data_IF_547418565542
#
_entry.id   IF_547418565542
#
_cell.length_a   1.000
_cell.length_b   1.000
_cell.length_c   1.000
_cell.angle_alpha   90.00
_cell.angle_beta   90.00
_cell.angle_gamma   90.00
#
_symmetry.space_group_name_H-M   'P 1'
#
loop_
_entity.id
_entity.type
_entity.pdbx_description
1 polymer ?
#
# COMPACT_ATOMS: atom_id res chain seq x y z
N UNK A 1 -25.27 -15.86 1.66
CA UNK A 1 -24.35 -14.65 0.90
C UNK A 1 -23.99 -15.43 -0.41
N UNK A 2 -23.70 -14.86 -1.79
CA UNK A 2 -22.98 -15.27 -2.63
C UNK A 2 -21.41 -15.01 -2.72
N UNK A 3 -21.00 -15.13 -3.57
CA UNK A 3 -19.27 -14.89 -3.82
C UNK A 3 -19.38 -13.67 -3.95
N UNK A 4 -19.81 -12.68 -4.34
CA UNK A 4 -19.88 -11.50 -4.69
C UNK A 4 -19.69 -10.48 -3.21
N UNK A 5 -20.89 -10.78 -2.81
CA UNK A 5 -21.30 -10.60 -1.26
C UNK A 5 -19.68 -10.92 -0.06
N UNK A 6 -19.69 -12.11 -0.74
CA UNK A 6 -18.72 -12.53 0.25
C UNK A 6 -17.37 -11.15 0.08
N UNK A 7 -16.93 -11.14 -1.19
CA UNK A 7 -15.79 -10.36 -1.51
C UNK A 7 -15.57 -9.11 -0.95
N UNK A 8 -17.33 -8.83 -1.17
CA UNK A 8 -17.37 -7.04 -0.63
C UNK A 8 -17.29 -6.79 0.64
N UNK A 9 -17.41 -7.99 1.25
CA UNK A 9 -17.47 -8.13 3.13
C UNK A 9 -15.86 -7.91 3.20
N UNK A 10 -15.15 -8.83 2.27
CA UNK A 10 -14.00 -9.03 2.76
C UNK A 10 -12.90 -7.14 2.71
N UNK A 11 -13.30 -6.83 1.46
CA UNK A 11 -12.76 -5.76 0.81
C UNK A 11 -13.02 -4.31 1.90
N UNK A 12 -14.76 -4.27 2.40
CA UNK A 12 -14.98 -3.60 3.42
C UNK A 12 -13.94 -3.23 4.45
N UNK A 13 -13.79 -5.20 5.10
CA UNK A 13 -13.05 -4.68 6.06
C UNK A 13 -11.62 -4.87 6.18
N UNK A 14 -10.97 -5.09 5.06
CA UNK A 14 -9.41 -5.45 5.13
C UNK A 14 -8.95 -4.37 4.41
N UNK A 15 -9.93 -3.32 3.55
CA UNK A 15 -9.41 -2.71 2.31
C UNK A 15 -8.40 -3.39 1.45
N UNK A 16 -8.74 -4.48 0.76
CA UNK A 16 -7.98 -5.39 -0.29
C UNK A 16 -8.72 -4.71 -1.22
N UNK A 17 -7.56 -5.31 -2.40
CA UNK A 17 -8.94 -5.36 -4.06
C UNK A 17 -9.52 -6.42 -4.08
N UNK A 18 -10.16 -6.47 -4.65
CA UNK A 18 -10.93 -7.19 -5.26
C UNK A 18 -10.62 -8.69 -5.77
N UNK A 19 -9.21 -8.65 -6.79
CA UNK A 19 -8.40 -9.84 -6.57
C UNK A 19 -8.42 -10.33 -5.39
N UNK A 20 -7.11 -9.52 -4.80
CA UNK A 20 -6.99 -10.35 -3.57
C UNK A 20 -7.96 -10.97 -2.61
N UNK A 21 -9.03 -10.20 -2.65
CA UNK A 21 -10.49 -10.83 -1.76
C UNK A 21 -10.83 -11.80 -2.29
N UNK A 22 -10.96 -12.19 -3.89
CA UNK A 22 -11.28 -13.32 -4.24
C UNK A 22 -10.21 -14.70 -3.77
N UNK A 23 -8.62 -14.12 -4.13
CA UNK A 23 -7.83 -14.96 -4.21
C UNK A 23 -8.00 -15.59 -2.70
N UNK A 24 -8.29 -14.72 -1.87
CA UNK A 24 -8.44 -15.32 -0.57
C UNK A 24 -9.55 -16.19 -0.34
N UNK A 25 -10.75 -16.14 -0.72
CA UNK A 25 -11.68 -16.67 -0.32
C UNK A 25 -11.88 -18.20 -1.33
N UNK A 26 -10.89 -17.99 -2.24
CA UNK A 26 -11.05 -19.54 -3.21
C UNK A 26 -9.80 -20.28 -2.16
N UNK A 27 -9.18 -19.83 -1.69
CA UNK A 27 -8.00 -20.36 -0.48
C UNK A 27 -8.52 -21.17 0.58
N UNK A 28 -9.68 -20.28 1.10
CA UNK A 28 -10.67 -20.60 2.23
C UNK A 28 -11.68 -21.33 1.98
N UNK A 29 -11.76 -21.75 0.36
CA UNK A 29 -13.08 -22.47 0.02
C UNK A 29 -14.34 -22.31 0.23
N UNK A 30 -14.59 -20.90 0.06
CA UNK A 30 -15.51 -20.30 0.38
C UNK A 30 -15.46 -19.46 1.57
N UNK A 31 -15.22 -19.59 2.96
CA UNK A 31 -14.92 -19.14 4.10
C UNK A 31 -14.63 -17.47 4.56
N UNK A 32 -15.65 -16.92 4.44
CA UNK A 32 -15.57 -15.36 4.72
C UNK A 32 -14.44 -15.65 5.91
N UNK A 33 -14.82 -16.37 7.31
CA UNK A 33 -13.30 -15.82 7.91
C UNK A 33 -12.41 -16.16 8.08
N UNK A 34 -11.97 -17.57 7.57
CA UNK A 34 -10.71 -18.27 7.01
C UNK A 34 -9.96 -17.13 6.19
N UNK A 35 -10.69 -16.53 5.12
CA UNK A 35 -10.24 -15.69 4.33
C UNK A 35 -9.58 -14.68 4.95
N UNK A 36 -10.68 -14.18 5.35
CA UNK A 36 -10.29 -12.49 6.68
C UNK A 36 -8.70 -13.08 7.95
N UNK A 37 -9.35 -13.79 8.34
CA UNK A 37 -7.78 -14.17 8.87
C UNK A 37 -5.90 -14.53 8.01
N UNK A 38 -6.67 -15.59 6.95
CA UNK A 38 -5.21 -15.32 5.91
C UNK A 38 -4.57 -14.10 5.69
N UNK A 39 -5.62 -13.45 5.16
CA UNK A 39 -5.64 -12.15 4.44
C UNK A 39 -5.16 -10.61 5.94
N UNK A 40 -5.44 -11.02 7.43
CA UNK A 40 -4.92 -10.03 7.91
C UNK A 40 -3.25 -10.62 8.71
N UNK A 41 -3.21 -12.04 8.63
CA UNK A 41 -2.00 -12.72 8.72
C UNK A 41 -1.21 -12.20 7.85
N UNK A 42 -1.10 -12.17 6.67
CA UNK A 42 -0.29 -12.21 5.71
C UNK A 42 -0.22 -10.43 5.52
N UNK A 43 -1.03 -9.80 6.30
CA UNK A 43 -0.88 -7.92 6.07
C UNK A 43 0.00 -7.91 7.42
N UNK A 44 0.38 -8.34 8.18
CA UNK A 44 1.00 -8.60 9.77
C UNK A 44 2.33 -9.11 9.37
N UNK A 45 2.44 -9.90 8.66
CA UNK A 45 3.77 -10.78 8.30
C UNK A 45 4.77 -9.60 7.02
N UNK A 46 3.78 -9.12 6.46
CA UNK A 46 4.50 -8.07 5.39
C UNK A 46 4.78 -6.74 6.39
N UNK A 47 4.04 -6.16 7.21
CA UNK A 47 4.07 -4.81 7.93
C UNK A 47 5.12 -5.51 8.94
N UNK A 48 5.43 -6.47 9.50
CA UNK A 48 6.69 -6.84 10.54
C UNK A 48 7.99 -6.42 9.56
N UNK A 49 8.14 -6.61 8.11
CA UNK A 49 9.46 -6.50 7.85
C UNK A 49 9.84 -5.20 6.90
N UNK A 50 8.84 -4.17 7.02
CA UNK A 50 9.14 -2.78 7.36
C UNK A 50 9.70 -2.39 8.34
N UNK A 51 10.54 -1.04 8.11
CA UNK A 51 11.77 -0.31 9.10
C UNK A 51 10.68 0.84 9.58
N UNK A 52 10.51 0.67 11.03
CA UNK A 52 10.12 1.99 10.88
C UNK A 52 9.57 3.35 10.64
N UNK A 53 10.43 3.68 9.56
CA UNK A 53 10.28 4.68 8.19
C UNK A 53 9.20 4.09 7.48
N UNK A 54 9.54 2.61 7.11
CA UNK A 54 8.36 2.08 6.13
C UNK A 54 7.06 2.16 6.34
N UNK A 55 6.77 1.23 7.68
CA UNK A 55 5.88 1.34 8.18
C UNK A 55 4.82 3.13 8.03
N UNK A 56 5.59 3.96 8.67
CA UNK A 56 5.19 5.67 8.59
C UNK A 56 4.96 5.62 6.93
N UNK A 57 5.54 5.72 6.00
CA UNK A 57 5.32 5.58 4.75
C UNK A 57 4.23 4.82 4.42
N UNK A 58 3.91 4.25 4.90
CA UNK A 58 2.79 2.83 4.28
C UNK A 58 1.42 3.70 4.63
N UNK A 59 1.66 3.71 6.19
CA UNK A 59 0.21 4.66 6.25
C UNK A 59 0.39 5.98 6.47
N UNK A 60 1.08 6.70 5.77
CA UNK A 60 0.75 8.15 5.03
C UNK A 60 0.24 7.71 3.75
N UNK A 61 0.46 6.83 2.81
CA UNK A 61 0.22 6.25 1.41
C UNK A 61 -1.69 5.72 1.47
N UNK A 62 -2.00 5.15 2.78
CA UNK A 62 -3.05 4.36 2.99
C UNK A 62 -3.71 5.74 3.23
N UNK A 63 -3.45 6.52 4.14
CA UNK A 63 -4.24 7.69 4.67
C UNK A 63 -4.82 8.33 3.30
N UNK A 64 -3.73 8.90 2.35
CA UNK A 64 -3.86 9.52 1.41
C UNK A 64 -4.87 9.13 0.16
N UNK A 65 -5.00 7.69 0.00
CA UNK A 65 -5.28 6.80 -0.77
C UNK A 65 -7.30 6.91 -0.28
N UNK A 66 -7.07 6.99 1.28
CA UNK A 66 -8.65 6.48 1.83
C UNK A 66 -9.18 7.71 1.65
N UNK A 67 -8.91 9.39 1.67
CA UNK A 67 -8.88 10.20 2.06
C UNK A 67 -10.38 10.35 0.29
N UNK A 68 -9.60 9.40 -0.77
CA UNK A 68 -10.53 9.85 -2.06
C UNK A 68 -9.62 10.76 -2.91
N UNK A 69 -10.36 10.95 -4.20
CA UNK A 69 -9.59 11.59 -5.09
C UNK A 69 -8.44 11.80 -5.55
N UNK A 70 -7.54 10.61 -5.79
CA UNK A 70 -6.37 10.39 -5.72
C UNK A 70 -6.15 9.37 -6.78
N UNK A 71 -5.42 9.53 -7.67
CA UNK A 71 -5.66 8.91 -8.76
C UNK A 71 -3.73 7.79 -8.80
N UNK A 72 -3.32 8.37 -8.60
CA UNK A 72 -1.66 7.96 -7.79
C UNK A 72 -1.08 8.51 -7.39
N UNK A 73 0.07 7.83 -6.74
CA UNK A 73 1.17 8.30 -5.85
C UNK A 73 2.59 7.99 -6.22
N UNK A 74 3.46 8.72 -6.55
CA UNK A 74 4.56 8.69 -7.07
C UNK A 74 5.51 8.59 -5.98
N UNK A 75 6.66 8.22 -5.62
CA UNK A 75 7.81 8.24 -4.89
C UNK A 75 8.88 8.74 -5.33
N UNK A 76 9.60 9.82 -5.06
CA UNK A 76 10.21 10.66 -6.10
C UNK A 76 11.82 10.83 -4.72
N UNK A 77 12.40 10.35 -5.49
CA UNK A 77 13.86 11.23 -4.60
C UNK A 77 14.71 12.20 -5.53
N UNK A 78 13.98 13.79 -5.32
CA UNK A 78 14.95 14.85 -6.35
C UNK A 78 13.83 15.07 -7.31
N UNK A 79 14.23 14.57 -9.02
CA UNK A 79 13.45 14.72 -9.82
C UNK A 79 13.39 13.53 -10.17
N UNK A 80 13.94 12.30 -9.78
CA UNK A 80 13.69 11.10 -9.99
C UNK A 80 12.72 10.46 -9.05
N UNK A 81 12.13 9.79 -10.05
CA UNK A 81 10.57 8.88 -9.72
C UNK A 81 11.27 7.61 -9.68
N UNK A 82 11.11 7.18 -8.01
CA UNK A 82 11.40 5.74 -7.93
C UNK A 82 10.47 4.99 -7.81
N UNK A 83 9.16 5.28 -7.62
CA UNK A 83 7.92 4.19 -8.16
C UNK A 83 6.72 4.91 -8.35
N UNK A 84 5.80 4.17 -8.55
CA UNK A 84 4.22 5.02 -8.73
C UNK A 84 3.36 3.52 -7.94
N UNK A 85 2.43 4.46 -7.42
CA UNK A 85 1.92 3.67 -6.86
C UNK A 85 0.15 4.06 -7.15
N UNK A 86 -0.44 3.19 -7.80
CA UNK A 86 -1.99 3.36 -8.35
C UNK A 86 -2.45 2.91 -7.31
N UNK A 87 -3.70 3.97 -7.13
CA UNK A 87 -5.29 4.51 -6.24
C UNK A 87 -5.76 2.85 -5.74
N UNK A 88 -5.96 2.06 -7.19
CA UNK A 88 -6.30 1.05 -7.12
C UNK A 88 -6.16 -0.24 -6.90
N UNK A 89 -4.69 -0.27 -6.32
CA UNK A 89 -3.84 -1.08 -5.26
C UNK A 89 -4.64 -1.23 -4.13
N UNK A 90 -4.91 -2.43 -3.64
CA UNK A 90 -5.11 -3.08 -2.52
C UNK A 90 -4.12 -3.09 -1.19
N UNK A 91 -4.37 -3.38 -0.34
CA UNK A 91 -3.95 -2.69 1.03
C UNK A 91 -2.22 -3.96 1.03
N UNK A 92 -2.71 -5.14 0.78
CA UNK A 92 -1.48 -6.50 0.78
C UNK A 92 -0.44 -6.16 -0.40
N UNK A 93 -0.91 -5.49 -1.74
CA UNK A 93 -0.11 -5.16 -2.59
C UNK A 93 0.67 -3.97 -2.43
N UNK A 94 -0.08 -2.99 -1.62
CA UNK A 94 0.62 -1.97 -1.15
C UNK A 94 1.62 -1.97 -0.47
N UNK A 95 1.46 -2.61 0.07
CA UNK A 95 2.90 -3.56 1.35
C UNK A 95 3.54 -3.95 0.82
N UNK A 96 3.55 -4.88 -0.10
CA UNK A 96 4.75 -5.78 -0.91
C UNK A 96 5.76 -4.68 -1.51
N UNK A 97 4.63 -3.89 -2.34
CA UNK A 97 5.43 -3.11 -2.83
C UNK A 97 6.29 -2.17 -2.13
N UNK A 98 5.94 -1.43 -0.68
CA UNK A 98 6.91 -0.90 -0.25
C UNK A 98 7.65 -1.47 0.47
N UNK A 99 7.79 -2.44 0.94
CA UNK A 99 9.02 -3.95 1.27
C UNK A 99 9.83 -3.74 0.01
N UNK A 100 9.25 -3.61 -1.15
CA UNK A 100 10.70 -3.37 -2.52
C UNK A 100 10.92 -2.07 -2.39
N UNK A 101 10.58 -1.32 -2.54
CA UNK A 101 10.78 -0.10 -2.31
C UNK A 101 11.35 0.58 -1.11
N UNK A 102 11.17 0.17 -0.25
CA UNK A 102 12.02 0.84 1.12
C UNK A 102 13.38 -0.38 1.05
N UNK A 103 13.39 -1.59 0.56
CA UNK A 103 14.80 -1.94 0.33
C UNK A 103 15.87 -1.01 -0.71
N UNK A 104 14.90 -0.82 -1.69
CA UNK A 104 15.65 0.27 -2.56
C UNK A 104 15.95 1.38 -2.13
N UNK A 105 15.39 2.22 -0.82
CA UNK A 105 15.57 3.33 -0.71
C UNK A 105 16.84 3.25 0.38
N UNK A 106 16.91 2.20 1.37
CA UNK A 106 17.71 2.01 1.94
C UNK A 106 19.16 1.28 1.43
N UNK A 107 19.29 0.85 0.09
CA UNK A 107 20.28 0.54 -0.49
C UNK A 107 20.73 1.41 -1.44
N UNK A 108 20.26 2.20 -1.48
CA UNK A 108 20.48 3.88 -2.26
C UNK A 108 21.18 4.94 -0.88
N UNK A 109 20.52 4.92 0.00
CA UNK A 109 21.28 5.61 0.81
C UNK A 109 22.19 5.42 1.79
N UNK A 110 22.39 4.49 2.32
CA UNK A 110 23.34 3.45 2.86
C UNK A 110 23.21 3.89 4.27
N UNK A 111 22.45 5.00 4.59
CA UNK A 111 21.98 5.34 6.07
C UNK A 111 20.37 5.11 6.47
N UNK A 112 20.13 4.93 7.34
CA UNK A 112 19.18 5.31 8.27
C UNK A 112 18.92 6.55 8.41
N UNK A 113 19.62 7.61 8.81
CA UNK A 113 19.19 8.26 9.05
C UNK A 113 18.70 9.56 7.85
N UNK A 114 19.99 9.54 6.77
CA UNK A 114 19.42 9.98 5.49
C UNK A 114 18.40 9.57 4.66
N UNK A 115 17.41 8.08 5.31
CA UNK A 115 16.61 7.67 4.66
C UNK A 115 15.79 8.06 3.45
N UNK A 116 14.96 9.47 4.37
CA UNK A 116 14.02 10.36 3.18
C UNK A 116 14.27 11.16 3.29
N UNK A 117 15.78 11.71 3.13
CA UNK A 117 16.62 12.86 2.77
C UNK A 117 15.99 13.13 0.96
N UNK A 118 15.60 14.26 0.66
CA UNK A 118 14.82 14.73 -0.46
C UNK A 118 14.14 13.94 -1.56
N UNK A 119 13.80 12.87 -0.40
CA UNK A 119 12.38 11.84 -0.66
C UNK A 119 11.24 12.70 -0.75
N UNK A 120 10.20 12.84 -1.69
CA UNK A 120 8.79 13.26 -1.58
C UNK A 120 7.97 12.54 -2.09
N UNK A 121 6.38 12.56 -1.16
CA UNK A 121 5.34 12.03 -2.54
C UNK A 121 4.81 13.13 -3.39
N UNK A 122 4.63 12.75 -4.57
CA UNK A 122 3.63 13.50 -5.47
C UNK A 122 2.15 13.08 -5.52
N UNK A 123 1.05 13.55 -5.23
CA UNK A 123 0.02 12.65 -5.33
C UNK A 123 -0.52 13.28 -6.35
N UNK A 124 -1.19 12.43 -7.47
CA UNK A 124 -1.91 12.96 -8.55
C UNK A 124 -3.67 12.96 -8.31
N UNK A 125 -4.00 13.76 -8.65
CA UNK A 125 -5.33 13.97 -8.04
C UNK A 125 -6.72 13.66 -9.47
N UNK A 126 -7.96 13.33 -9.64
CA UNK A 126 -8.62 12.96 -9.90
C UNK A 126 -8.79 14.17 -11.14
N UNK A 127 -8.85 15.35 -10.56
CA UNK A 127 -9.39 16.75 -11.56
C UNK A 127 -7.69 17.36 -12.05
N UNK A 128 -6.77 16.18 -12.11
CA UNK A 128 -5.41 16.71 -12.64
C UNK A 128 -4.62 17.79 -11.74
N UNK A 129 -5.03 17.84 -11.05
CA UNK A 129 -4.09 18.57 -9.46
C UNK A 129 -3.08 17.70 -8.75
N UNK A 130 -1.69 18.42 -8.83
CA UNK A 130 -0.76 17.60 -8.31
C UNK A 130 -0.36 17.96 -6.71
N UNK A 131 -0.44 17.26 -5.99
CA UNK A 131 0.11 17.61 -4.86
C UNK A 131 1.58 17.27 -4.52
N UNK A 132 2.58 17.83 -3.48
CA UNK A 132 4.26 17.25 -3.58
C UNK A 132 3.87 17.45 -1.63
N UNK A 133 4.39 16.08 -1.38
CA UNK A 133 4.76 16.30 0.20
C UNK A 133 5.61 15.50 0.54
N UNK A 134 6.71 16.24 0.89
CA UNK A 134 8.34 16.01 1.59
C UNK A 134 8.27 14.67 2.42
N UNK A 135 8.88 13.90 2.37
CA UNK A 135 8.77 12.81 3.12
C UNK A 135 9.94 13.18 4.39
N UNK A 136 9.78 13.54 5.67
CA UNK A 136 11.23 13.45 6.84
C UNK A 136 10.57 13.05 8.30
#
# INVERSE_FOLDING_TARGET
MDELQKIDLIRERLGVSFLEAREALREADGNVVDALVALETKERQWEEKLSHQGKRLYHQVKELISKGNVTKIKIKKGEEVLTEIPATLGGLALLGMLASAELAIIAGLGTVAAMFNNYSLEVEKAGGEVEKRDLQ
#
